data_IF_364712540703
#
_entry.id   IF_364712540703
#
_cell.length_a   1.000
_cell.length_b   1.000
_cell.length_c   1.000
_cell.angle_alpha   90.00
_cell.angle_beta   90.00
_cell.angle_gamma   90.00
#
_symmetry.space_group_name_H-M   'P 1'
#
loop_
_entity.id
_entity.type
_entity.pdbx_description
1 polymer ?
#
# COMPACT_ATOMS: atom_id res chain seq x y z
N UNK A 1 2.24 -24.05 55.88
CA UNK A 1 1.51 -23.26 57.26
C UNK A 1 1.30 -21.89 57.10
N UNK A 2 0.58 -21.12 56.82
CA UNK A 2 -0.95 -20.79 56.79
C UNK A 2 -1.19 -19.82 55.85
N UNK A 3 -2.42 -20.10 55.02
CA UNK A 3 -3.64 -19.34 54.28
C UNK A 3 -3.39 -17.88 53.91
N UNK A 4 -4.18 -18.11 53.06
CA UNK A 4 -5.39 -17.24 52.11
C UNK A 4 -5.35 -15.90 52.47
N UNK A 5 -6.00 -15.34 50.74
CA UNK A 5 -6.62 -13.89 51.56
C UNK A 5 -7.11 -13.59 50.11
N UNK A 6 -8.05 -14.08 49.12
CA UNK A 6 -8.77 -13.48 48.25
C UNK A 6 -9.86 -12.57 48.44
N UNK A 7 -10.42 -11.65 48.01
CA UNK A 7 -11.53 -11.02 47.84
C UNK A 7 -11.97 -10.57 46.23
N UNK A 8 -13.05 -10.67 46.05
CA UNK A 8 -13.85 -10.65 45.14
C UNK A 8 -14.75 -9.18 44.49
N UNK A 9 -14.92 -8.89 43.36
CA UNK A 9 -16.02 -8.08 43.04
C UNK A 9 -16.26 -6.93 43.39
N UNK A 10 -16.79 -5.73 42.04
CA UNK A 10 -17.68 -5.31 41.83
C UNK A 10 -17.89 -5.06 40.07
N UNK A 11 -19.63 -5.53 39.57
CA UNK A 11 -20.02 -4.84 38.48
C UNK A 11 -20.65 -4.13 38.51
N UNK A 12 -20.83 -3.29 37.35
CA UNK A 12 -22.24 -2.65 36.54
C UNK A 12 -21.73 -2.29 35.14
N UNK A 13 -22.21 -2.70 33.99
CA UNK A 13 -23.53 -2.41 33.57
C UNK A 13 -23.46 -1.44 32.76
N UNK A 14 -24.50 -1.39 31.70
CA UNK A 14 -25.52 -0.24 30.74
C UNK A 14 -24.61 0.74 29.48
N UNK A 15 -24.63 1.00 28.64
CA UNK A 15 -25.87 0.59 27.67
C UNK A 15 -25.71 0.85 26.36
N UNK A 16 -26.09 0.29 25.01
CA UNK A 16 -26.52 0.60 24.13
C UNK A 16 -26.14 2.06 23.27
N UNK A 17 -25.73 1.73 21.78
CA UNK A 17 -25.77 3.02 20.84
C UNK A 17 -25.59 2.33 19.48
N UNK A 18 -26.59 1.38 18.97
CA UNK A 18 -26.36 1.07 17.62
C UNK A 18 -27.21 2.33 16.81
N UNK A 19 -26.31 3.02 15.83
CA UNK A 19 -27.16 3.69 14.70
C UNK A 19 -27.02 2.94 13.74
N UNK A 20 -28.15 2.65 12.92
CA UNK A 20 -28.57 2.00 11.77
C UNK A 20 -29.85 2.84 11.54
N UNK A 21 -29.75 4.00 10.46
CA UNK A 21 -30.99 5.00 9.39
C UNK A 21 -30.62 4.63 8.46
N UNK A 22 -31.79 3.37 7.78
CA UNK A 22 -32.29 2.92 6.80
C UNK A 22 -33.43 3.80 6.41
N UNK A 23 -33.53 3.78 4.72
CA UNK A 23 -34.48 4.27 4.09
C UNK A 23 -34.76 5.95 3.67
N UNK A 24 -34.25 6.39 3.31
CA UNK A 24 -35.25 7.50 2.00
C UNK A 24 -36.52 7.05 1.30
N UNK A 25 -37.68 7.03 1.43
CA UNK A 25 -38.46 6.52 0.28
C UNK A 25 -38.84 8.08 -0.40
N UNK A 26 -38.75 8.50 -1.63
CA UNK A 26 -39.32 9.46 -1.95
C UNK A 26 -40.90 9.92 -2.87
N UNK A 27 -41.09 10.99 -2.26
CA UNK A 27 -42.56 11.23 -1.80
C UNK A 27 -42.33 12.65 -2.99
N UNK A 28 -43.26 13.00 -4.04
CA UNK A 28 -43.77 14.35 -4.62
C UNK A 28 -44.71 14.85 -4.00
N UNK A 29 -44.59 16.24 -3.75
CA UNK A 29 -45.62 17.04 -2.95
C UNK A 29 -45.12 18.67 -3.05
N UNK A 30 -46.26 19.55 -3.46
CA UNK A 30 -45.90 20.42 -4.13
C UNK A 30 -45.96 21.86 -3.08
N UNK A 31 -44.98 22.77 -3.60
CA UNK A 31 -45.24 24.31 -3.31
C UNK A 31 -44.96 24.81 -1.69
N UNK A 32 -44.30 26.11 -1.55
CA UNK A 32 -44.34 26.76 -0.96
C UNK A 32 -42.73 27.73 -1.03
N UNK A 33 -43.10 29.21 -1.63
CA UNK A 33 -42.31 30.47 -1.35
C UNK A 33 -41.48 30.87 -1.20
N UNK A 34 -40.65 31.91 -1.96
CA UNK A 34 -39.51 32.31 -1.66
C UNK A 34 -39.17 32.92 -0.60
N UNK A 35 -37.53 32.91 -0.72
CA UNK A 35 -36.73 34.12 -0.10
C UNK A 35 -35.04 34.08 -0.78
N UNK A 36 -35.40 35.12 -1.82
CA UNK A 36 -33.46 35.75 -2.23
C UNK A 36 -32.67 36.57 -0.66
N UNK A 37 -31.91 35.44 -0.74
CA UNK A 37 -30.61 36.63 -0.22
C UNK A 37 -29.09 36.16 -0.94
N UNK A 38 -28.34 36.91 -1.33
CA UNK A 38 -26.94 36.77 -1.94
C UNK A 38 -26.10 36.31 -0.89
N UNK A 39 -24.94 35.63 -1.60
CA UNK A 39 -23.31 35.89 -0.66
C UNK A 39 -22.49 34.80 -0.98
N UNK A 40 -22.12 34.49 -2.09
CA UNK A 40 -20.45 33.86 -1.50
C UNK A 40 -20.28 32.59 -2.66
N UNK A 41 -19.55 32.87 -3.34
CA UNK A 41 -18.39 31.98 -4.05
C UNK A 41 -17.51 31.40 -3.33
N UNK A 42 -18.24 29.68 -3.06
CA UNK A 42 -17.63 28.88 -1.78
C UNK A 42 -17.20 27.87 -2.93
N UNK A 43 -16.06 28.53 -4.53
CA UNK A 43 -15.95 27.62 -4.98
C UNK A 43 -14.60 26.41 -4.05
N UNK A 44 -15.38 25.13 -3.27
CA UNK A 44 -14.42 24.39 -3.19
C UNK A 44 -13.80 24.28 -3.75
N UNK A 45 -12.46 24.73 -3.87
CA UNK A 45 -10.82 24.11 -4.46
C UNK A 45 -11.02 22.66 -4.54
N UNK A 46 -11.71 21.99 -5.58
CA UNK A 46 -11.36 20.23 -5.79
C UNK A 46 -9.71 19.96 -6.16
N UNK A 47 -9.05 19.61 -4.95
CA UNK A 47 -7.90 19.21 -5.14
C UNK A 47 -7.89 18.72 -6.70
N UNK A 48 -7.11 19.74 -7.45
CA UNK A 48 -6.74 18.98 -8.66
C UNK A 48 -6.23 17.48 -8.38
N UNK A 49 -6.79 17.09 -8.98
CA UNK A 49 -6.58 15.19 -9.20
C UNK A 49 -4.49 15.20 -9.76
N UNK A 50 -3.75 15.38 -8.43
CA UNK A 50 -2.33 15.24 -9.34
C UNK A 50 -1.78 14.68 -10.43
N UNK A 51 -1.54 15.37 -11.14
CA UNK A 51 -0.96 15.09 -12.85
C UNK A 51 -0.44 13.57 -12.94
N UNK A 52 -1.11 13.28 -13.61
CA UNK A 52 -0.72 11.55 -13.90
C UNK A 52 0.26 11.19 -14.74
N UNK A 53 0.93 12.84 -15.34
CA UNK A 53 2.04 12.53 -16.55
C UNK A 53 2.71 13.52 -16.58
N UNK A 54 3.99 13.73 -17.64
CA UNK A 54 5.02 15.01 -17.39
C UNK A 54 5.75 15.72 -16.11
N UNK A 55 5.54 14.39 -14.87
CA UNK A 55 6.06 14.61 -13.84
C UNK A 55 7.43 14.74 -13.84
N UNK A 56 8.42 15.71 -13.10
CA UNK A 56 9.43 16.31 -12.96
C UNK A 56 10.57 15.19 -12.52
N UNK A 57 9.42 14.26 -11.29
CA UNK A 57 10.33 13.82 -9.96
C UNK A 57 8.90 11.87 -9.84
N UNK A 58 9.40 11.62 -9.45
CA UNK A 58 8.33 10.32 -8.62
C UNK A 58 7.88 11.00 -7.50
N UNK A 59 6.55 11.23 -6.99
CA UNK A 59 5.38 11.97 -6.24
C UNK A 59 5.62 11.10 -4.62
N UNK A 60 5.52 12.52 -3.70
CA UNK A 60 5.60 12.12 -2.68
C UNK A 60 6.86 11.21 -1.95
N UNK A 61 8.29 11.36 -2.89
CA UNK A 61 9.50 10.34 -2.39
C UNK A 61 10.24 11.85 -2.26
N UNK A 62 10.36 11.77 -0.94
CA UNK A 62 11.42 12.58 -0.24
C UNK A 62 12.98 12.80 -1.23
N UNK A 63 13.76 13.55 -1.15
CA UNK A 63 14.73 13.91 -1.85
C UNK A 63 15.93 12.95 -1.55
N UNK A 64 15.94 12.70 -0.44
CA UNK A 64 16.92 11.88 -0.02
C UNK A 64 16.90 10.36 -1.03
N UNK A 65 15.77 9.81 -1.15
CA UNK A 65 15.37 9.05 -1.48
C UNK A 65 15.33 8.91 -3.13
N UNK A 66 15.14 9.97 -3.92
CA UNK A 66 15.06 10.75 -5.27
C UNK A 66 16.68 10.26 -5.49
N UNK A 67 17.63 10.95 -4.80
CA UNK A 67 18.84 10.87 -5.57
C UNK A 67 19.49 9.56 -5.61
N UNK A 68 18.96 8.81 -4.79
CA UNK A 68 19.09 7.21 -5.07
C UNK A 68 18.50 6.66 -6.61
N UNK A 69 17.58 7.07 -6.93
CA UNK A 69 17.19 6.60 -8.40
C UNK A 69 18.13 6.53 -9.31
N UNK A 70 18.99 5.69 -9.79
CA UNK A 70 19.61 5.89 -10.88
C UNK A 70 19.00 6.30 -12.34
N UNK A 71 20.25 7.86 -12.40
CA UNK A 71 19.86 8.38 -13.54
C UNK A 71 19.80 7.91 -14.83
N UNK A 72 19.73 6.93 -15.20
CA UNK A 72 19.61 6.10 -16.38
C UNK A 72 18.38 5.05 -16.51
N UNK A 73 17.62 5.24 -14.92
CA UNK A 73 15.82 4.50 -14.65
C UNK A 73 15.02 5.15 -15.96
N UNK A 74 14.49 4.21 -16.41
CA UNK A 74 13.47 4.43 -17.60
C UNK A 74 12.00 3.71 -16.74
N UNK A 75 12.03 2.80 -15.61
CA UNK A 75 10.63 2.75 -14.86
C UNK A 75 11.57 2.93 -13.04
N UNK A 76 10.28 3.27 -12.63
CA UNK A 76 10.40 2.98 -11.09
C UNK A 76 8.85 2.19 -10.84
N UNK A 77 9.27 1.64 -9.81
CA UNK A 77 7.89 0.85 -9.20
C UNK A 77 8.03 1.24 -7.55
N UNK A 78 7.36 2.48 -7.71
CA UNK A 78 7.21 2.79 -6.01
C UNK A 78 6.00 2.31 -5.10
N UNK A 79 6.27 2.02 -4.12
CA UNK A 79 5.60 1.52 -3.27
C UNK A 79 5.20 2.32 -1.74
N UNK A 80 4.05 2.63 -2.12
CA UNK A 80 3.36 4.03 -1.08
C UNK A 80 2.75 3.12 0.39
N UNK A 81 3.55 3.25 1.23
CA UNK A 81 2.17 2.73 2.34
C UNK A 81 1.36 3.37 2.80
N UNK A 82 0.06 3.27 3.72
CA UNK A 82 -0.75 3.94 4.13
C UNK A 82 -0.16 4.92 5.38
N UNK A 83 0.50 4.31 6.09
CA UNK A 83 1.31 4.53 7.37
C UNK A 83 2.26 4.13 7.38
N UNK A 84 3.40 4.53 8.53
CA UNK A 84 4.85 4.27 8.55
C UNK A 84 4.46 2.57 9.34
N UNK A 85 3.81 2.15 10.22
CA UNK A 85 2.89 1.23 10.95
C UNK A 85 1.83 0.08 10.20
N UNK A 86 1.59 0.62 8.92
CA UNK A 86 0.42 0.19 8.38
C UNK A 86 0.99 -1.32 7.09
N UNK A 87 0.26 -2.63 6.78
CA UNK A 87 0.76 -2.86 6.24
C UNK A 87 -0.39 -3.15 5.01
N UNK A 88 -0.86 -1.70 4.52
CA UNK A 88 -1.51 -1.36 3.28
C UNK A 88 -0.67 -0.82 3.14
N UNK A 89 -0.65 -0.92 1.22
CA UNK A 89 0.36 0.20 0.20
C UNK A 89 -0.88 0.27 -0.70
N UNK A 90 0.30 0.92 -1.84
CA UNK A 90 -0.30 1.07 -2.96
C UNK A 90 0.76 0.72 -3.94
N UNK A 91 1.25 -0.13 -4.99
CA UNK A 91 2.56 -0.23 -6.00
C UNK A 91 2.01 0.22 -6.90
N UNK A 92 3.17 1.52 -8.02
CA UNK A 92 2.49 2.52 -8.37
C UNK A 92 3.49 2.15 -9.79
N UNK A 93 3.56 1.73 -10.54
CA UNK A 93 4.49 2.16 -12.04
C UNK A 93 4.55 3.16 -12.75
N UNK A 94 5.89 4.08 -12.74
CA UNK A 94 6.12 5.20 -13.33
C UNK A 94 6.86 4.48 -14.63
N UNK A 95 6.91 5.20 -15.94
CA UNK A 95 7.97 4.98 -16.88
C UNK A 95 8.07 6.55 -17.46
N UNK A 96 9.46 6.44 -17.82
CA UNK A 96 10.47 7.98 -18.19
C UNK A 96 9.85 7.75 -19.84
N UNK A 97 9.36 8.99 -19.99
CA UNK A 97 9.21 9.62 -21.28
C UNK A 97 10.04 10.92 -21.63
N UNK A 98 11.35 10.88 -22.35
CA UNK A 98 12.26 11.70 -22.53
C UNK A 98 12.82 12.22 -21.20
N UNK A 99 12.59 13.66 -20.83
CA UNK A 99 13.27 13.97 -19.40
C UNK A 99 12.14 13.90 -18.19
N UNK A 100 10.93 13.23 -18.49
CA UNK A 100 9.54 13.42 -17.58
C UNK A 100 9.36 11.95 -17.37
N UNK A 101 8.51 11.98 -16.03
CA UNK A 101 7.47 10.34 -15.59
C UNK A 101 6.35 10.42 -15.75
N UNK A 102 6.17 9.09 -16.04
CA UNK A 102 4.24 9.02 -16.19
C UNK A 102 3.78 7.89 -15.53
N UNK A 103 2.81 8.23 -14.66
CA UNK A 103 2.43 7.01 -14.04
C UNK A 103 1.65 6.34 -14.59
N UNK A 104 1.72 5.00 -15.08
CA UNK A 104 0.79 4.14 -16.26
C UNK A 104 0.26 3.20 -15.65
N UNK A 105 0.81 2.60 -14.28
CA UNK A 105 -0.26 1.46 -13.50
C UNK A 105 -0.02 1.58 -12.02
N UNK A 106 -1.32 0.99 -11.40
CA UNK A 106 -1.34 1.49 -9.98
C UNK A 106 -2.31 0.09 -9.29
N UNK A 107 -1.92 -0.67 -8.89
CA UNK A 107 -2.46 -1.78 -7.70
C UNK A 107 -2.85 -1.58 -6.02
N UNK A 108 -3.49 -1.82 -5.39
CA UNK A 108 -3.64 -2.07 -4.11
C UNK A 108 -2.55 -3.00 -3.74
N UNK A 109 -1.75 -2.88 -2.82
CA UNK A 109 -0.36 -3.79 -1.92
C UNK A 109 -0.90 -4.03 -0.76
N UNK A 110 -0.03 -4.87 -0.28
CA UNK A 110 0.69 -5.67 1.34
C UNK A 110 2.07 -5.43 1.25
N UNK A 111 2.50 -4.83 2.32
CA UNK A 111 3.68 -4.93 2.93
C UNK A 111 3.90 -5.32 4.43
N UNK A 112 5.00 -5.72 5.08
CA UNK A 112 5.37 -6.56 6.21
C UNK A 112 3.98 -5.79 7.05
N UNK A 113 3.31 -7.02 7.91
CA UNK A 113 2.65 -6.75 8.66
C UNK A 113 2.47 -5.68 9.88
N UNK A 114 3.68 -5.09 10.26
CA UNK A 114 4.67 -4.26 10.94
C UNK A 114 4.32 -2.77 10.49
N UNK A 115 4.55 -2.68 9.12
CA UNK A 115 4.60 -1.35 8.46
C UNK A 115 5.94 -1.38 7.98
N UNK A 116 6.78 -0.21 8.21
CA UNK A 116 7.61 -0.04 7.37
C UNK A 116 9.05 0.13 7.96
N UNK A 117 10.44 0.20 7.83
CA UNK A 117 11.57 0.93 8.61
C UNK A 117 12.74 1.12 7.70
N UNK A 118 13.66 2.23 8.46
CA UNK A 118 14.76 2.06 7.95
C UNK A 118 16.18 1.64 7.86
N UNK A 119 15.93 0.59 9.33
CA UNK A 119 16.91 -0.18 9.90
C UNK A 119 16.00 -2.00 9.99
N UNK A 120 15.94 -2.37 9.12
CA UNK A 120 15.38 -3.96 8.85
C UNK A 120 16.36 -4.62 9.28
N UNK A 121 15.63 -5.65 10.13
CA UNK A 121 16.17 -7.13 10.75
C UNK A 121 15.50 -8.51 10.38
N UNK A 122 16.05 -9.35 10.06
CA UNK A 122 15.35 -10.33 9.84
C UNK A 122 14.10 -11.22 11.46
N UNK A 123 13.01 -11.54 10.54
CA UNK A 123 11.82 -11.60 11.38
C UNK A 123 11.14 -10.16 12.07
N UNK A 124 11.34 -9.07 11.95
CA UNK A 124 10.87 -7.60 12.25
C UNK A 124 9.34 -7.65 12.08
N UNK A 125 9.29 -8.36 10.81
CA UNK A 125 7.76 -8.03 9.83
C UNK A 125 7.98 -6.67 9.34
N UNK A 126 8.84 -6.18 9.54
CA UNK A 126 8.25 -4.86 8.44
C UNK A 126 9.25 -4.70 6.98
N UNK A 127 8.83 -4.19 6.16
CA UNK A 127 9.08 -4.06 4.95
C UNK A 127 10.34 -2.65 5.21
N UNK A 128 11.58 -2.98 3.89
CA UNK A 128 12.99 -1.76 4.50
C UNK A 128 11.99 -1.13 3.90
N UNK A 129 12.91 0.47 3.76
CA UNK A 129 12.38 1.86 3.03
C UNK A 129 14.14 2.16 2.55
N UNK A 130 13.46 2.24 1.22
CA UNK A 130 15.26 2.48 0.94
C UNK A 130 14.58 2.26 -1.12
N UNK A 131 15.81 2.58 -1.97
CA UNK A 131 15.66 2.18 -3.43
C UNK A 131 16.62 1.13 -3.42
N UNK A 132 16.14 -0.22 -4.51
CA UNK A 132 16.79 -0.88 -4.80
C UNK A 132 16.58 -1.37 -6.11
N UNK A 133 17.21 -1.79 -6.58
CA UNK A 133 17.47 -1.96 -8.22
C UNK A 133 16.81 -3.54 -8.17
N UNK A 134 16.19 -3.52 -9.09
CA UNK A 134 15.21 -5.05 -9.78
C UNK A 134 16.49 -5.76 -10.55
N UNK A 135 16.81 -6.78 -10.25
CA UNK A 135 17.65 -7.91 -11.17
C UNK A 135 17.26 -9.19 -11.51
N UNK A 136 15.91 -9.64 -11.02
CA UNK A 136 16.15 -10.94 -11.16
C UNK A 136 14.19 -11.88 -11.04
N UNK A 137 13.80 -12.56 -11.83
CA UNK A 137 12.48 -12.87 -11.72
C UNK A 137 12.19 -14.17 -11.64
N UNK A 138 10.76 -14.65 -10.94
CA UNK A 138 10.57 -16.16 -10.86
C UNK A 138 9.62 -16.39 -10.58
N UNK A 139 9.38 -17.50 -9.78
CA UNK A 139 7.67 -17.57 -9.65
C UNK A 139 7.38 -19.35 -9.47
N UNK A 140 6.64 -19.90 -9.01
CA UNK A 140 5.82 -21.38 -9.18
C UNK A 140 5.65 -21.81 -10.40
N UNK A 141 5.22 -20.30 -11.45
CA UNK A 141 4.27 -20.88 -12.23
C UNK A 141 5.24 -20.41 -13.41
N UNK A 142 5.56 -21.00 -15.01
CA UNK A 142 5.85 -20.46 -16.23
C UNK A 142 6.25 -19.33 -16.02
N UNK A 143 7.47 -18.90 -16.93
CA UNK A 143 7.84 -17.52 -17.33
C UNK A 143 6.72 -16.67 -17.91
N UNK A 144 6.16 -15.61 -17.56
CA UNK A 144 5.00 -15.00 -18.26
C UNK A 144 5.44 -14.38 -19.68
N UNK A 145 6.88 -13.97 -20.11
CA UNK A 145 7.62 -13.16 -20.70
C UNK A 145 8.59 -12.25 -19.44
N UNK A 146 9.05 -12.27 -19.09
CA UNK A 146 9.63 -11.51 -18.21
C UNK A 146 11.04 -11.00 -18.82
N UNK A 147 11.30 -9.99 -19.08
CA UNK A 147 12.14 -9.22 -19.58
C UNK A 147 14.08 -9.36 -18.66
N UNK A 148 13.71 -9.67 -16.87
CA UNK A 148 14.41 -10.50 -16.34
C UNK A 148 14.79 -11.55 -16.35
N UNK A 149 16.07 -12.51 -15.82
CA UNK A 149 16.26 -13.67 -15.63
C UNK A 149 15.31 -14.58 -14.77
N UNK A 150 14.28 -15.30 -15.33
CA UNK A 150 13.68 -15.80 -14.83
C UNK A 150 13.92 -17.36 -14.30
N UNK A 151 13.75 -18.08 -13.06
CA UNK A 151 14.09 -18.95 -11.85
C UNK A 151 12.40 -19.35 -12.14
N UNK A 152 12.36 -20.33 -12.58
CA UNK A 152 10.99 -21.45 -11.89
C UNK A 152 11.65 -22.51 -11.03
N UNK A 153 10.73 -22.37 -9.91
CA UNK A 153 10.82 -23.31 -9.11
C UNK A 153 9.88 -23.71 -8.26
N UNK A 154 9.13 -25.23 -8.07
CA UNK A 154 8.25 -25.66 -6.95
C UNK A 154 8.77 -25.56 -5.64
N UNK A 155 9.86 -25.35 -5.21
CA UNK A 155 10.44 -25.25 -4.06
C UNK A 155 10.30 -23.74 -3.41
N UNK A 156 9.35 -22.95 -4.57
CA UNK A 156 8.89 -21.43 -3.87
C UNK A 156 7.66 -21.62 -3.30
N UNK A 157 7.18 -22.43 -3.87
CA UNK A 157 5.30 -22.94 -3.57
C UNK A 157 4.87 -22.38 -1.93
N UNK A 158 4.16 -21.67 -1.72
CA UNK A 158 3.62 -21.56 0.16
C UNK A 158 3.68 -22.54 0.39
N UNK A 159 3.77 -22.95 1.29
CA UNK A 159 3.66 -24.15 2.37
C UNK A 159 2.05 -24.99 2.65
N UNK A 160 1.26 -25.86 2.31
CA UNK A 160 0.00 -25.80 2.31
C UNK A 160 -0.67 -25.72 3.97
N UNK A 161 0.12 -25.85 5.00
CA UNK A 161 -0.09 -25.41 6.22
C UNK A 161 -0.49 -23.72 6.25
N UNK A 162 -0.16 -23.19 5.70
CA UNK A 162 -0.68 -21.81 5.30
C UNK A 162 -1.87 -21.51 4.73
N UNK A 163 -2.78 -20.31 5.92
CA UNK A 163 -4.06 -20.36 4.76
C UNK A 163 -4.19 -20.11 3.27
N UNK A 164 -5.57 -21.03 2.74
CA UNK A 164 -5.23 -20.90 1.28
C UNK A 164 -5.11 -19.54 0.62
N UNK A 165 -5.75 -18.02 1.04
CA UNK A 165 -5.13 -16.78 1.02
C UNK A 165 -3.79 -16.93 0.48
N UNK A 166 -3.01 -17.38 0.62
CA UNK A 166 -1.43 -17.27 0.69
C UNK A 166 -0.98 -18.32 -0.65
N UNK A 167 -1.34 -19.04 -0.99
CA UNK A 167 -1.04 -20.24 -1.80
C UNK A 167 -0.58 -19.58 -3.27
N UNK A 168 -0.63 -18.37 -3.62
CA UNK A 168 -0.56 -17.57 -4.71
C UNK A 168 0.74 -16.85 -4.12
N UNK A 169 0.96 -16.08 -3.61
CA UNK A 169 2.05 -15.40 -2.80
C UNK A 169 3.41 -15.28 -3.71
N UNK A 170 3.73 -16.19 -4.21
CA UNK A 170 4.50 -16.86 -4.74
C UNK A 170 4.34 -17.16 -6.24
N UNK A 171 2.95 -17.30 -6.74
CA UNK A 171 3.23 -17.65 -7.87
C UNK A 171 3.94 -16.76 -9.14
N UNK A 172 3.93 -15.57 -9.14
CA UNK A 172 5.25 -14.52 -9.41
C UNK A 172 5.75 -13.60 -8.88
N UNK A 173 7.39 -13.61 -9.20
CA UNK A 173 7.87 -12.61 -7.71
C UNK A 173 8.77 -11.81 -8.95
N UNK A 174 9.05 -10.97 -8.69
CA UNK A 174 10.37 -9.97 -8.80
C UNK A 174 11.15 -9.31 -7.70
N UNK A 175 12.28 -9.66 -8.21
CA UNK A 175 13.96 -9.52 -6.91
C UNK A 175 14.50 -7.99 -6.68
N UNK A 176 14.08 -7.52 -5.61
CA UNK A 176 14.43 -6.41 -5.06
C UNK A 176 16.05 -6.74 -4.74
N UNK A 177 17.11 -6.20 -5.49
CA UNK A 177 18.94 -6.17 -4.68
C UNK A 177 18.72 -5.72 -3.23
N UNK A 178 17.85 -6.11 -2.23
CA UNK A 178 17.89 -5.41 -0.82
C UNK A 178 19.70 -6.34 -0.63
N UNK A 179 19.85 -7.59 -0.41
CA UNK A 179 20.52 -8.62 0.44
C UNK A 179 21.82 -8.84 -0.90
N UNK A 180 21.96 -8.29 -1.96
CA UNK A 180 22.72 -9.30 -2.72
C UNK A 180 23.70 -8.76 -2.59
N UNK A 181 25.00 -9.31 -1.62
CA UNK A 181 26.55 -9.91 -2.08
C UNK A 181 27.11 -10.04 -3.58
N UNK A 182 27.15 -9.44 -4.28
CA UNK A 182 27.94 -9.26 -5.59
C UNK A 182 29.31 -9.89 -5.59
N UNK A 183 29.19 -11.16 -5.95
CA UNK A 183 30.27 -12.07 -5.84
C UNK A 183 31.46 -10.84 -6.28
N UNK A 184 32.96 -11.44 -5.69
CA UNK A 184 34.02 -10.61 -6.08
C UNK A 184 34.81 -11.26 -7.35
#
# INVERSE_FOLDING_TARGET
MRIAGAVRAAVAVAACGVLLTSCGSSDDGAKGAAKKDDGGTGQAKGAKAPATEDLERIPDVGDRLQDKIPANARQVVAVYGQGEDSAKSTVVLYTKSGDTWDKTRSWPAHNGKKGWTTDHRENDKRSPVGVFTLTDAGGVLADPGAEFPYTQSTSMQAPHYWPKTHWHDFDYVIAIDYNRAKGT
#
